data_IF_709670083354
#
_entry.id   IF_709670083354
#
_cell.length_a   1.000
_cell.length_b   1.000
_cell.length_c   1.000
_cell.angle_alpha   90.00
_cell.angle_beta   90.00
_cell.angle_gamma   90.00
#
_symmetry.space_group_name_H-M   'P 1'
#
loop_
_entity.id
_entity.type
_entity.pdbx_description
1 polymer ?
#
# COMPACT_ATOMS: atom_id res chain seq x y z
N UNK A 1 6.96 58.22 -48.23
CA UNK A 1 5.97 58.64 -47.23
C UNK A 1 4.93 57.39 -47.05
N UNK A 2 4.73 56.08 -45.99
CA UNK A 2 4.67 56.87 -44.85
C UNK A 2 5.29 55.63 -43.77
N UNK A 3 6.36 55.70 -43.01
CA UNK A 3 7.09 54.90 -42.17
C UNK A 3 6.81 55.35 -40.60
N UNK A 4 5.39 55.66 -40.47
CA UNK A 4 4.41 55.50 -39.30
C UNK A 4 3.42 54.19 -39.06
N UNK A 5 3.28 52.85 -39.38
CA UNK A 5 2.81 52.24 -38.93
C UNK A 5 3.38 51.27 -37.52
N UNK A 6 4.84 51.14 -37.49
CA UNK A 6 5.54 50.30 -36.83
C UNK A 6 5.49 50.09 -35.56
N UNK A 7 4.94 51.25 -34.83
CA UNK A 7 5.27 51.91 -33.87
C UNK A 7 4.43 51.64 -32.44
N UNK A 8 3.24 50.96 -32.94
CA UNK A 8 1.76 51.19 -31.91
C UNK A 8 1.68 49.52 -31.36
N UNK A 9 2.40 48.29 -31.67
CA UNK A 9 1.86 47.36 -31.12
C UNK A 9 2.97 47.06 -29.50
N UNK A 10 3.66 47.88 -29.03
CA UNK A 10 4.93 47.30 -28.32
C UNK A 10 4.39 48.22 -26.69
N UNK A 11 3.31 49.00 -26.50
CA UNK A 11 3.04 48.81 -24.84
C UNK A 11 2.79 47.92 -24.27
N UNK A 12 2.16 47.19 -24.70
CA UNK A 12 1.03 45.83 -24.36
C UNK A 12 2.03 44.84 -23.65
N UNK A 13 3.22 44.91 -24.07
CA UNK A 13 4.19 43.40 -23.78
C UNK A 13 4.76 43.91 -22.44
N UNK A 14 4.70 45.44 -22.23
CA UNK A 14 5.44 45.72 -21.15
C UNK A 14 4.90 45.82 -19.50
N UNK A 15 3.60 45.94 -19.68
CA UNK A 15 2.63 45.52 -18.60
C UNK A 15 2.46 43.97 -17.73
N UNK A 16 3.06 43.37 -18.36
CA UNK A 16 2.70 42.05 -17.93
C UNK A 16 4.08 41.38 -16.55
N UNK A 17 5.10 42.82 -16.62
CA UNK A 17 6.13 42.29 -15.48
C UNK A 17 6.14 43.31 -14.40
N UNK A 18 4.89 43.58 -14.11
CA UNK A 18 4.74 44.09 -13.03
C UNK A 18 3.19 43.37 -12.43
N UNK A 19 3.27 42.41 -12.05
CA UNK A 19 2.68 41.20 -11.64
C UNK A 19 3.59 41.19 -10.00
N UNK A 20 2.79 41.23 -8.44
CA UNK A 20 3.73 40.72 -7.51
C UNK A 20 4.06 38.86 -7.60
N UNK A 21 5.23 38.51 -7.53
CA UNK A 21 5.13 37.27 -7.90
C UNK A 21 4.35 36.75 -6.95
N UNK A 22 3.32 36.64 -7.81
CA UNK A 22 2.18 35.60 -7.60
C UNK A 22 2.72 33.84 -7.01
N UNK A 23 3.11 33.80 -5.58
CA UNK A 23 3.67 32.17 -5.41
C UNK A 23 2.69 31.16 -5.74
N UNK A 24 2.38 31.00 -6.80
CA UNK A 24 1.83 29.73 -7.14
C UNK A 24 2.23 28.77 -6.76
N UNK A 25 2.08 28.01 -5.47
CA UNK A 25 2.51 26.85 -4.59
C UNK A 25 1.91 25.92 -6.00
N UNK A 26 2.68 25.45 -6.76
CA UNK A 26 2.53 24.28 -7.62
C UNK A 26 1.99 22.99 -6.11
N UNK A 27 0.54 23.22 -6.08
CA UNK A 27 -0.02 21.52 -5.69
C UNK A 27 0.42 20.62 -6.42
N UNK A 28 1.74 20.16 -5.70
CA UNK A 28 1.98 18.55 -6.29
C UNK A 28 0.56 17.37 -6.09
N UNK A 29 -0.04 17.36 -7.48
CA UNK A 29 -1.21 16.24 -7.26
C UNK A 29 -0.02 14.68 -6.72
N UNK A 30 -0.15 14.89 -5.49
CA UNK A 30 0.90 13.15 -5.10
C UNK A 30 -0.22 12.37 -5.77
N UNK A 31 0.57 11.58 -6.71
CA UNK A 31 0.18 10.01 -7.28
C UNK A 31 -0.67 9.18 -6.06
N UNK A 32 -0.87 8.34 -6.46
CA UNK A 32 -1.85 7.44 -5.58
C UNK A 32 -0.96 6.59 -4.55
N UNK A 33 -1.17 6.92 -3.56
CA UNK A 33 -0.06 5.91 -2.26
C UNK A 33 -0.31 4.28 -2.91
N UNK A 34 1.27 3.80 -3.27
CA UNK A 34 0.43 2.38 -3.67
C UNK A 34 1.43 1.33 -2.67
N UNK A 35 0.20 0.66 -2.14
CA UNK A 35 1.31 -0.91 -1.11
C UNK A 35 1.79 -1.62 -1.67
N UNK A 36 2.64 -2.18 -2.02
CA UNK A 36 3.13 -3.16 -2.01
C UNK A 36 2.90 -4.33 -1.36
N UNK A 37 2.33 -5.52 -1.74
CA UNK A 37 2.06 -6.62 -0.58
C UNK A 37 2.42 -7.45 -1.68
N UNK A 38 3.30 -8.47 -0.83
CA UNK A 38 3.95 -9.73 -1.54
C UNK A 38 3.05 -11.04 -0.73
N UNK A 39 2.74 -11.92 -1.65
CA UNK A 39 1.77 -12.95 -1.07
C UNK A 39 2.00 -14.50 -1.51
N UNK A 40 2.27 -15.89 -1.02
CA UNK A 40 2.98 -16.91 -1.24
C UNK A 40 1.51 -17.11 -2.29
N UNK A 41 0.33 -16.60 -2.16
CA UNK A 41 -0.93 -17.16 -2.98
C UNK A 41 -0.84 -17.05 -4.23
N UNK A 42 -1.16 -18.10 -4.94
CA UNK A 42 -1.17 -18.72 -6.45
C UNK A 42 -2.00 -17.16 -6.77
N UNK A 43 -1.60 -17.06 -8.31
CA UNK A 43 -2.35 -16.20 -9.43
C UNK A 43 -3.36 -16.94 -9.39
N UNK A 44 -4.71 -16.39 -9.74
CA UNK A 44 -6.39 -16.93 -9.89
C UNK A 44 -6.71 -17.78 -8.39
N UNK A 45 -6.35 -18.01 -7.48
CA UNK A 45 -6.41 -18.25 -5.98
C UNK A 45 -7.75 -17.89 -5.59
N UNK A 46 -8.87 -18.44 -4.80
CA UNK A 46 -9.77 -17.77 -3.81
C UNK A 46 -8.93 -17.00 -3.16
N UNK A 47 -8.08 -16.72 -2.63
CA UNK A 47 -6.93 -15.66 -1.90
C UNK A 47 -6.83 -14.55 -2.57
N UNK A 48 -6.55 -14.94 -3.94
CA UNK A 48 -6.19 -13.70 -4.65
C UNK A 48 -7.13 -12.80 -5.26
N UNK A 49 -8.78 -13.54 -5.46
CA UNK A 49 -10.10 -13.05 -5.19
C UNK A 49 -10.29 -12.13 -4.40
N UNK A 50 -9.90 -12.52 -2.62
CA UNK A 50 -10.50 -11.75 -1.80
C UNK A 50 -9.66 -10.61 -1.62
N UNK A 51 -8.49 -10.70 -2.25
CA UNK A 51 -7.21 -9.42 -2.14
C UNK A 51 -7.59 -8.63 -3.17
N UNK A 52 -7.88 -8.89 -4.66
CA UNK A 52 -8.46 -8.03 -5.37
C UNK A 52 -9.94 -7.31 -4.83
N UNK A 53 -10.69 -8.08 -4.49
CA UNK A 53 -12.05 -7.25 -3.76
C UNK A 53 -11.58 -6.71 -2.57
N UNK A 54 -10.80 -6.44 -1.93
CA UNK A 54 -10.15 -5.91 -0.81
C UNK A 54 -9.65 -4.27 -1.29
N UNK A 55 -8.62 -4.94 -2.76
CA UNK A 55 -8.00 -3.51 -3.72
C UNK A 55 -8.63 -2.66 -4.04
N UNK A 56 -10.08 -2.95 -4.43
CA UNK A 56 -11.05 -2.54 -5.13
C UNK A 56 -12.22 -1.63 -4.27
N UNK A 57 -12.31 -1.91 -3.03
CA UNK A 57 -12.50 -1.41 -2.20
C UNK A 57 -12.05 -0.30 -1.39
N UNK A 58 -10.67 -0.56 -1.33
CA UNK A 58 -9.54 0.38 -0.73
C UNK A 58 -10.16 1.49 -1.63
N UNK A 59 -9.62 1.26 -2.96
CA UNK A 59 -10.07 2.45 -4.11
C UNK A 59 -10.76 2.79 -4.37
N UNK A 60 -12.24 1.87 -4.28
CA UNK A 60 -13.04 3.24 -3.53
C UNK A 60 -13.67 3.77 -2.55
N UNK A 61 -13.35 3.41 -1.79
CA UNK A 61 -13.57 4.40 -0.12
C UNK A 61 -12.32 5.37 -0.07
N UNK A 62 -11.22 5.21 -0.88
CA UNK A 62 -10.02 6.28 -0.95
C UNK A 62 -10.16 7.46 -2.54
N UNK A 63 -11.13 7.34 -2.61
CA UNK A 63 -11.39 7.96 -4.25
C UNK A 63 -10.21 7.55 -5.08
N UNK A 64 -9.63 6.61 -4.76
CA UNK A 64 -8.51 6.02 -5.60
C UNK A 64 -7.21 6.79 -5.30
N UNK A 65 -6.74 7.39 -4.18
CA UNK A 65 -5.74 8.04 -3.62
C UNK A 65 -4.53 7.18 -2.41
N UNK A 66 -5.39 5.45 -2.64
CA UNK A 66 -4.64 4.53 -2.44
C UNK A 66 -5.09 3.15 -2.93
N UNK A 67 -3.89 2.41 -3.31
CA UNK A 67 -4.26 1.13 -4.05
C UNK A 67 -2.93 -0.29 -3.38
N UNK A 68 -3.26 -1.14 -3.96
CA UNK A 68 -2.52 -2.16 -3.64
C UNK A 68 -2.24 -2.92 -4.75
N UNK A 69 -0.77 -2.98 -5.18
CA UNK A 69 -0.18 -3.66 -5.89
C UNK A 69 0.13 -5.10 -5.11
N UNK A 70 -0.27 -6.12 -5.69
CA UNK A 70 0.09 -7.37 -5.49
C UNK A 70 1.68 -8.08 -5.97
N UNK A 71 2.48 -8.64 -5.03
CA UNK A 71 3.08 -9.63 -5.95
C UNK A 71 2.75 -10.90 -5.23
N UNK A 72 2.16 -12.00 -5.91
CA UNK A 72 1.24 -12.98 -6.08
C UNK A 72 2.53 -13.78 -6.18
N UNK A 73 1.88 -15.56 -5.94
CA UNK A 73 2.79 -16.80 -6.23
C UNK A 73 3.72 -17.04 -5.50
N UNK A 74 4.85 -15.86 -4.80
CA UNK A 74 6.23 -16.34 -4.08
C UNK A 74 7.18 -15.12 -5.67
N UNK A 75 6.34 -14.51 -6.40
CA UNK A 75 7.62 -13.99 -6.93
C UNK A 75 8.26 -12.86 -5.84
N UNK A 76 8.23 -12.86 -5.27
CA UNK A 76 9.34 -12.14 -4.42
C UNK A 76 9.87 -12.81 -3.35
N UNK A 77 10.56 -13.82 -3.70
CA UNK A 77 11.21 -15.09 -3.15
C UNK A 77 10.20 -16.07 -1.97
N UNK A 78 10.80 -16.39 -0.85
CA UNK A 78 9.41 -16.94 0.21
C UNK A 78 9.43 -16.11 1.34
N UNK A 79 8.30 -16.53 2.29
CA UNK A 79 7.91 -15.63 3.17
C UNK A 79 9.41 -14.95 4.25
N UNK A 80 9.92 -15.68 4.66
CA UNK A 80 11.61 -15.11 4.96
C UNK A 80 11.94 -14.05 4.11
N UNK A 81 11.97 -13.83 2.94
CA UNK A 81 12.31 -12.89 2.18
C UNK A 81 11.55 -11.73 2.20
N UNK A 82 9.75 -11.89 2.38
CA UNK A 82 8.84 -10.99 2.15
C UNK A 82 9.30 -10.38 3.65
N UNK A 83 9.93 -10.79 4.80
CA UNK A 83 9.59 -10.21 6.12
C UNK A 83 11.31 -9.37 5.54
N UNK A 84 11.85 -9.41 5.38
CA UNK A 84 13.49 -9.12 5.38
C UNK A 84 13.35 -8.20 4.14
N UNK A 85 12.74 -8.08 2.85
CA UNK A 85 12.37 -6.89 1.99
C UNK A 85 11.20 -5.82 2.51
N UNK A 86 10.13 -6.30 3.46
CA UNK A 86 9.83 -5.29 4.54
C UNK A 86 10.44 -4.40 5.17
N UNK A 87 11.82 -4.94 6.22
CA UNK A 87 12.33 -4.61 6.81
C UNK A 87 13.36 -3.66 6.37
N UNK A 88 13.50 -3.54 5.32
CA UNK A 88 14.50 -2.89 3.64
C UNK A 88 13.87 -1.95 3.19
N UNK A 89 12.21 -1.44 3.47
CA UNK A 89 11.33 -0.39 2.75
C UNK A 89 11.28 -0.98 1.17
N UNK A 90 11.76 -2.23 1.02
CA UNK A 90 11.78 -2.95 -0.46
C UNK A 90 10.25 -3.00 -0.56
N UNK A 91 9.09 -3.48 0.36
CA UNK A 91 8.18 -4.10 0.33
C UNK A 91 7.07 -3.28 1.75
N UNK A 92 5.98 -3.03 1.64
CA UNK A 92 5.26 -2.31 2.39
C UNK A 92 4.01 -3.72 2.94
N UNK A 93 3.77 -4.20 2.83
CA UNK A 93 3.05 -5.11 2.94
C UNK A 93 2.83 -6.42 3.00
N UNK A 94 3.02 -8.19 3.63
CA UNK A 94 2.95 -8.87 3.46
C UNK A 94 2.06 -9.76 3.99
N UNK A 95 1.20 -10.58 2.55
CA UNK A 95 0.01 -11.99 3.27
C UNK A 95 0.42 -12.99 3.10
N UNK A 96 0.62 -13.46 4.44
CA UNK A 96 1.18 -14.90 5.04
C UNK A 96 1.08 -15.74 5.71
N UNK A 97 1.45 -16.81 5.74
CA UNK A 97 0.75 -18.05 6.55
C UNK A 97 1.12 -17.95 8.28
N UNK A 98 0.81 -18.45 8.81
CA UNK A 98 1.45 -18.58 10.58
C UNK A 98 2.78 -18.73 10.60
N UNK A 99 3.46 -19.41 9.66
CA UNK A 99 4.96 -19.78 9.59
C UNK A 99 5.71 -18.65 9.07
N UNK A 100 5.20 -17.25 8.23
CA UNK A 100 5.13 -16.00 7.73
C UNK A 100 5.58 -15.38 9.45
N UNK A 101 4.47 -15.32 9.91
CA UNK A 101 4.00 -14.66 10.96
C UNK A 101 4.65 -14.90 12.23
N UNK A 102 4.81 -16.25 12.61
CA UNK A 102 6.01 -16.45 12.98
C UNK A 102 7.30 -16.96 13.08
N UNK A 103 8.03 -15.40 11.76
CA UNK A 103 9.26 -14.81 11.73
C UNK A 103 9.20 -13.63 12.68
N UNK A 104 7.75 -13.19 12.33
CA UNK A 104 7.70 -11.90 13.32
C UNK A 104 7.51 -11.75 14.78
N UNK A 105 6.31 -12.49 14.83
CA UNK A 105 5.80 -12.85 16.46
C UNK A 105 5.64 -14.52 16.57
N UNK A 106 6.48 -15.38 17.24
CA UNK A 106 6.91 -16.55 17.45
C UNK A 106 5.31 -17.50 18.09
N UNK A 107 5.37 -16.37 18.84
CA UNK A 107 3.88 -17.08 20.11
C UNK A 107 2.66 -17.25 19.15
N UNK A 108 2.61 -17.45 17.75
CA UNK A 108 1.57 -16.65 16.72
C UNK A 108 1.26 -18.92 16.38
N UNK A 109 2.43 -18.91 16.43
CA UNK A 109 2.66 -20.48 16.18
C UNK A 109 1.76 -21.33 16.75
N UNK A 110 1.30 -21.14 18.48
CA UNK A 110 0.54 -21.70 19.19
C UNK A 110 -0.61 -21.95 18.32
N UNK A 111 -1.15 -21.37 17.97
CA UNK A 111 -2.29 -21.91 16.53
C UNK A 111 -2.16 -22.62 15.70
N UNK A 112 -1.04 -23.26 15.19
CA UNK A 112 -0.71 -24.30 14.66
C UNK A 112 -0.19 -25.78 15.53
N UNK A 113 -0.32 -25.75 17.00
CA UNK A 113 0.14 -26.55 17.71
C UNK A 113 -0.53 -28.01 17.35
N UNK A 114 -0.20 -29.36 16.78
CA UNK A 114 -0.87 -30.25 16.37
C UNK A 114 -1.73 -30.98 17.81
N UNK A 115 -2.57 -30.78 17.40
CA UNK A 115 -4.19 -31.73 18.47
C UNK A 115 -5.14 -31.11 19.25
N UNK A 116 -4.63 -29.59 19.53
CA UNK A 116 -5.09 -28.69 20.15
C UNK A 116 -6.10 -27.75 19.48
N UNK A 117 -6.56 -27.25 17.79
CA UNK A 117 -7.24 -27.00 17.00
C UNK A 117 -7.43 -27.95 16.00
N UNK A 118 -8.85 -28.62 15.96
CA UNK A 118 -9.57 -29.42 15.28
C UNK A 118 -10.30 -29.01 14.11
N UNK A 119 -10.96 -28.07 14.54
CA UNK A 119 -12.28 -27.15 13.78
C UNK A 119 -12.04 -25.99 13.47
N UNK A 120 -12.77 -24.99 12.48
CA UNK A 120 -12.97 -23.82 12.23
C UNK A 120 -13.92 -23.07 13.29
N UNK A 121 -14.72 -23.65 14.10
CA UNK A 121 -15.05 -22.78 14.92
C UNK A 121 -14.59 -22.43 16.09
N UNK A 122 -13.58 -23.81 16.69
CA UNK A 122 -12.39 -23.58 17.60
C UNK A 122 -11.50 -22.72 17.19
N UNK A 123 -10.72 -22.54 15.99
CA UNK A 123 -9.72 -22.16 15.35
C UNK A 123 -9.97 -20.10 16.08
N UNK A 124 -11.92 -19.90 15.35
CA UNK A 124 -12.22 -18.79 15.45
C UNK A 124 -12.28 -18.33 16.98
N UNK A 125 -12.82 -18.85 17.86
CA UNK A 125 -12.71 -18.93 19.08
C UNK A 125 -11.45 -18.55 19.66
N UNK A 126 -10.40 -19.31 19.50
CA UNK A 126 -9.09 -19.30 20.04
C UNK A 126 -8.35 -17.80 19.16
N UNK A 127 -8.07 -17.71 18.50
CA UNK A 127 -7.90 -16.37 17.87
C UNK A 127 -8.92 -15.10 18.97
N UNK A 128 -10.04 -15.38 18.57
CA UNK A 128 -11.00 -13.35 19.36
C UNK A 128 -9.79 -13.95 20.75
N UNK A 129 -9.56 -14.67 21.46
CA UNK A 129 -9.26 -14.55 22.81
C UNK A 129 -7.84 -14.80 23.14
N UNK A 130 -6.83 -14.70 22.03
CA UNK A 130 -5.30 -14.64 21.74
C UNK A 130 -5.27 -13.38 20.95
N UNK A 131 -6.06 -12.67 20.38
CA UNK A 131 -5.96 -11.60 19.58
C UNK A 131 -5.38 -10.07 20.09
N UNK A 132 -6.16 -9.94 21.34
CA UNK A 132 -5.45 -8.72 22.13
C UNK A 132 -3.74 -9.03 22.92
N UNK A 133 -3.43 -10.44 23.20
CA UNK A 133 -1.96 -10.12 23.55
C UNK A 133 -0.99 -10.55 22.09
N UNK A 134 -1.62 -10.97 21.30
CA UNK A 134 -1.21 -11.12 19.42
C UNK A 134 -0.43 -9.91 19.04
N UNK A 135 -2.14 -9.08 19.03
CA UNK A 135 -1.96 -7.25 18.35
C UNK A 135 -0.75 -6.71 19.20
N UNK A 136 -0.43 -6.98 20.91
CA UNK A 136 -0.07 -6.14 21.62
C UNK A 136 1.84 -6.82 21.18
N UNK A 137 1.95 -7.92 20.95
CA UNK A 137 3.51 -8.45 20.30
C UNK A 137 3.82 -8.36 18.95
N UNK A 138 2.88 -7.67 17.87
CA UNK A 138 3.04 -7.93 16.81
C UNK A 138 3.42 -6.05 16.43
N UNK A 139 2.67 -5.29 17.55
CA UNK A 139 3.30 -3.59 17.59
C UNK A 139 4.34 -2.97 18.59
N UNK A 140 5.03 -4.40 19.11
CA UNK A 140 6.30 -3.81 19.95
C UNK A 140 7.37 -4.18 18.75
#
# INVERSE_FOLDING_TARGET
MNRKILLIGLPLLLAAFILPDVDFKRASAQGPTTIRLATVAPEGSSWMRVFRAWDASLKKETNGQVQIRFYAGGSQGDERDFVRKMRAGQMDAAAVTTTGLGIVVRSVLALTAPGLILDYETMDRVRDKLAPELDKEFES
#
